data_IF_222487974356
#
_entry.id   IF_222487974356
#
_cell.length_a   1.000
_cell.length_b   1.000
_cell.length_c   1.000
_cell.angle_alpha   90.00
_cell.angle_beta   90.00
_cell.angle_gamma   90.00
#
_symmetry.space_group_name_H-M   'P 1'
#
loop_
_entity.id
_entity.type
_entity.pdbx_description
1 polymer ?
#
# COMPACT_ATOMS: atom_id res chain seq x y z
N UNK A 1 5.42 34.02 -23.20
CA UNK A 1 5.89 32.65 -22.93
C UNK A 1 6.52 32.42 -22.80
N UNK A 2 6.40 31.69 -21.61
CA UNK A 2 7.38 31.32 -20.60
C UNK A 2 7.75 29.70 -21.12
N UNK A 3 8.93 29.74 -21.40
CA UNK A 3 9.39 28.38 -21.65
C UNK A 3 10.02 27.95 -20.43
N UNK A 4 9.97 26.22 -20.89
CA UNK A 4 10.83 25.61 -19.27
C UNK A 4 11.90 24.80 -20.35
N UNK A 5 12.80 24.66 -19.70
CA UNK A 5 13.90 23.04 -20.12
C UNK A 5 13.46 21.65 -19.74
N UNK A 6 14.18 20.83 -20.00
CA UNK A 6 13.64 19.26 -20.29
C UNK A 6 13.43 19.19 -18.80
N UNK A 7 14.42 19.76 -18.14
CA UNK A 7 14.55 19.16 -16.44
C UNK A 7 13.76 19.69 -15.65
N UNK A 8 13.62 21.55 -15.76
CA UNK A 8 11.96 21.80 -15.39
C UNK A 8 10.91 21.31 -15.46
N UNK A 9 10.73 20.71 -16.94
CA UNK A 9 9.15 20.19 -17.31
C UNK A 9 9.22 18.84 -16.12
N UNK A 10 10.50 17.95 -16.07
CA UNK A 10 10.74 16.92 -15.53
C UNK A 10 10.40 16.98 -14.12
N UNK A 11 10.57 17.81 -13.06
CA UNK A 11 10.48 18.46 -11.84
C UNK A 11 8.82 18.70 -11.59
N UNK A 12 8.69 19.71 -12.58
CA UNK A 12 7.56 20.00 -12.41
C UNK A 12 6.38 18.94 -12.43
N UNK A 13 6.43 17.67 -13.99
CA UNK A 13 5.08 16.76 -13.74
C UNK A 13 5.49 15.16 -13.21
N UNK A 14 6.75 15.73 -12.07
CA UNK A 14 7.72 14.79 -10.98
C UNK A 14 7.64 13.21 -11.92
N UNK A 15 8.38 13.21 -13.24
CA UNK A 15 9.23 12.49 -14.30
C UNK A 15 10.31 12.65 -14.18
N UNK A 16 11.16 11.52 -14.96
CA UNK A 16 12.60 11.63 -15.41
C UNK A 16 12.87 12.18 -16.28
N UNK A 17 13.88 13.23 -16.80
CA UNK A 17 14.11 13.94 -18.18
C UNK A 17 14.03 12.89 -19.61
N UNK A 18 14.23 11.45 -18.98
CA UNK A 18 13.98 10.34 -20.33
C UNK A 18 12.75 10.21 -20.52
N UNK A 19 11.68 10.45 -19.69
CA UNK A 19 10.61 10.07 -20.05
C UNK A 19 9.90 11.39 -20.49
N UNK A 20 10.21 12.33 -19.83
CA UNK A 20 9.82 13.74 -21.15
C UNK A 20 10.55 13.81 -22.20
N UNK A 21 11.62 13.44 -22.57
CA UNK A 21 12.08 12.91 -23.69
C UNK A 21 11.60 11.90 -24.56
N UNK A 22 10.87 11.44 -24.47
CA UNK A 22 10.50 10.35 -24.75
C UNK A 22 8.72 10.50 -24.99
N UNK A 23 7.98 11.06 -24.34
CA UNK A 23 6.67 11.54 -24.44
C UNK A 23 6.73 12.62 -25.98
N UNK A 24 8.00 13.45 -25.47
CA UNK A 24 7.71 14.35 -26.71
C UNK A 24 8.03 13.86 -28.11
N UNK A 25 9.20 12.82 -27.89
CA UNK A 25 9.51 12.15 -29.34
C UNK A 25 8.11 11.38 -29.82
N UNK A 26 7.67 10.89 -29.03
CA UNK A 26 5.81 10.46 -29.71
C UNK A 26 4.62 10.97 -29.76
N UNK A 27 4.88 12.39 -29.75
CA UNK A 27 4.30 13.74 -29.91
C UNK A 27 3.11 13.73 -29.02
N UNK A 28 3.22 13.69 -28.30
CA UNK A 28 2.42 13.67 -26.84
C UNK A 28 2.62 14.64 -25.95
N UNK A 29 3.61 15.43 -25.80
CA UNK A 29 4.20 16.67 -25.51
C UNK A 29 5.08 17.56 -26.16
N UNK A 30 4.10 18.80 -26.88
CA UNK A 30 5.06 19.47 -27.94
C UNK A 30 6.15 20.34 -27.08
N UNK A 31 6.93 20.42 -28.14
CA UNK A 31 8.66 21.04 -27.93
C UNK A 31 8.61 22.27 -29.00
N UNK A 32 9.56 23.00 -28.65
CA UNK A 32 10.42 23.46 -29.98
C UNK A 32 11.54 23.44 -29.44
N UNK A 33 12.63 23.59 -30.62
CA UNK A 33 14.13 23.40 -30.24
C UNK A 33 14.68 24.86 -30.67
N UNK A 34 15.39 25.20 -29.13
CA UNK A 34 16.24 26.43 -28.92
C UNK A 34 18.14 26.12 -28.81
N UNK A 35 18.62 26.30 -29.63
CA UNK A 35 19.75 25.53 -29.69
C UNK A 35 20.14 24.38 -29.92
N UNK A 36 20.47 23.42 -29.09
CA UNK A 36 20.46 22.48 -29.26
C UNK A 36 19.83 21.84 -27.97
N UNK A 37 18.80 22.06 -27.35
CA UNK A 37 18.31 22.12 -26.01
C UNK A 37 16.54 22.17 -26.91
N UNK A 38 16.19 20.95 -26.24
CA UNK A 38 14.27 21.34 -26.20
C UNK A 38 13.61 22.23 -25.04
N UNK A 39 12.82 22.76 -25.61
CA UNK A 39 12.08 23.74 -24.97
C UNK A 39 10.23 23.63 -25.05
N UNK A 40 9.71 24.13 -23.84
CA UNK A 40 8.33 23.69 -23.78
C UNK A 40 7.62 24.76 -23.33
N UNK A 41 6.68 25.07 -23.85
CA UNK A 41 5.39 26.04 -23.25
C UNK A 41 4.50 25.69 -21.98
N UNK A 42 4.69 26.54 -21.64
CA UNK A 42 3.95 26.13 -19.93
C UNK A 42 2.52 26.01 -20.13
N UNK A 43 1.88 26.63 -21.36
CA UNK A 43 0.55 26.38 -21.55
C UNK A 43 0.46 24.57 -22.46
N UNK A 44 1.30 24.08 -22.70
CA UNK A 44 1.04 22.79 -23.35
C UNK A 44 1.12 21.69 -22.45
N UNK A 45 1.92 22.29 -21.24
CA UNK A 45 2.28 21.39 -20.38
C UNK A 45 0.93 21.12 -19.44
N UNK A 46 0.52 22.61 -19.13
CA UNK A 46 -0.75 22.52 -18.64
C UNK A 46 -1.63 21.84 -19.09
N UNK A 47 -2.16 22.11 -20.29
CA UNK A 47 -2.52 20.84 -21.20
C UNK A 47 -2.67 19.80 -21.13
N UNK A 48 -1.14 19.46 -21.21
CA UNK A 48 -0.85 17.74 -21.16
C UNK A 48 -1.08 17.38 -19.44
N UNK A 49 -1.10 18.32 -18.47
CA UNK A 49 -1.55 17.26 -17.75
C UNK A 49 -2.63 17.34 -16.87
N UNK A 50 -3.80 18.24 -17.70
CA UNK A 50 -5.41 18.39 -17.75
C UNK A 50 -5.95 16.84 -18.52
N UNK A 51 -5.12 16.44 -19.23
CA UNK A 51 -5.42 15.68 -20.50
C UNK A 51 -5.18 14.50 -19.34
N UNK A 52 -3.59 14.25 -18.84
CA UNK A 52 -3.25 13.14 -18.45
C UNK A 52 -3.58 12.92 -17.07
N UNK A 53 -4.95 13.54 -16.49
CA UNK A 53 -5.63 14.08 -15.11
C UNK A 53 -4.34 14.01 -14.15
N UNK A 54 -2.99 14.91 -14.71
CA UNK A 54 -1.76 15.36 -13.28
C UNK A 54 -2.28 16.83 -12.98
N UNK A 55 -1.65 16.60 -11.96
CA UNK A 55 -1.40 17.93 -10.93
C UNK A 55 0.08 18.60 -11.01
N UNK A 56 0.73 19.56 -10.29
CA UNK A 56 1.97 19.88 -10.62
C UNK A 56 2.48 19.12 -9.42
N UNK A 57 3.83 18.32 -9.10
CA UNK A 57 4.25 18.00 -8.11
C UNK A 57 4.35 18.51 -6.61
N UNK A 58 3.61 18.38 -5.57
CA UNK A 58 3.54 19.33 -4.61
C UNK A 58 4.88 19.74 -4.00
N UNK A 59 4.99 20.61 -3.43
CA UNK A 59 6.13 20.68 -2.71
C UNK A 59 5.78 20.41 -0.84
N UNK A 60 6.55 20.28 -0.22
CA UNK A 60 6.50 20.05 1.39
C UNK A 60 5.78 21.26 1.48
N UNK A 61 4.94 20.95 2.50
CA UNK A 61 3.94 22.15 3.16
C UNK A 61 3.17 21.75 4.54
N UNK A 62 4.03 22.74 5.61
CA UNK A 62 3.28 22.35 6.90
C UNK A 62 1.77 21.69 6.77
N UNK A 63 1.06 21.59 7.74
CA UNK A 63 -0.54 21.41 7.61
C UNK A 63 -0.94 23.22 8.09
N UNK A 64 -2.41 23.03 7.51
CA UNK A 64 -3.38 24.00 7.21
C UNK A 64 -3.86 24.62 7.81
N UNK A 65 -4.44 23.71 9.16
CA UNK A 65 -5.55 23.89 10.04
C UNK A 65 -4.40 24.17 11.89
N UNK A 66 -4.61 24.94 12.45
CA UNK A 66 -3.88 25.46 13.60
C UNK A 66 -4.77 24.00 15.06
N UNK A 67 -5.87 24.30 15.08
CA UNK A 67 -6.58 23.43 16.03
C UNK A 67 -5.97 22.27 15.96
N UNK A 68 -5.57 21.55 17.15
CA UNK A 68 -4.95 20.60 17.46
C UNK A 68 -6.18 19.39 17.92
N UNK A 69 -5.86 18.46 17.07
CA UNK A 69 -7.31 17.51 17.67
C UNK A 69 -6.75 16.33 19.17
N UNK A 70 -8.01 15.85 19.84
CA UNK A 70 -7.10 14.96 20.74
C UNK A 70 -6.42 14.22 20.66
N UNK A 71 -6.54 13.53 19.62
CA UNK A 71 -5.28 12.26 19.11
C UNK A 71 -4.70 13.08 17.95
N UNK A 72 -3.59 12.77 18.04
CA UNK A 72 -2.42 13.13 16.82
C UNK A 72 -1.97 12.04 16.48
N UNK A 73 -2.41 11.99 15.35
CA UNK A 73 -1.79 11.09 14.23
C UNK A 73 -0.40 11.22 13.00
N UNK A 74 0.78 10.62 12.96
CA UNK A 74 1.50 11.18 11.79
C UNK A 74 1.62 9.50 10.80
N UNK A 75 1.42 9.79 9.73
CA UNK A 75 1.51 8.25 8.67
C UNK A 75 2.91 8.88 7.43
N UNK A 76 3.47 7.68 7.35
CA UNK A 76 4.50 7.66 6.59
C UNK A 76 4.62 6.12 5.82
N UNK A 77 4.85 6.67 4.34
CA UNK A 77 4.82 5.45 3.37
C UNK A 77 3.27 5.75 2.91
N UNK A 78 2.19 7.01 2.85
CA UNK A 78 1.56 6.62 2.84
C UNK A 78 0.50 6.67 1.53
N UNK A 79 1.55 6.54 -0.02
CA UNK A 79 0.78 5.94 -0.82
C UNK A 79 -0.64 6.42 -1.55
N UNK A 80 -1.24 5.93 -1.49
CA UNK A 80 -2.56 6.58 -1.88
C UNK A 80 -4.02 6.72 -0.55
N UNK A 81 -3.21 6.40 0.89
CA UNK A 81 -3.59 6.29 2.21
C UNK A 81 -5.32 5.81 2.34
N UNK A 82 -4.96 4.12 1.60
CA UNK A 82 -6.07 3.31 1.98
C UNK A 82 -5.78 3.02 3.82
N UNK A 83 -4.86 2.91 4.27
CA UNK A 83 -4.13 2.45 5.76
C UNK A 83 -5.10 4.15 6.40
N UNK A 84 -4.82 4.93 6.36
CA UNK A 84 -4.85 6.31 6.78
C UNK A 84 -6.60 6.56 6.90
N UNK A 85 -7.16 6.97 5.62
CA UNK A 85 -8.71 6.56 5.54
C UNK A 85 -9.04 5.89 6.59
N UNK A 86 -8.57 4.78 7.06
CA UNK A 86 -9.35 3.27 7.73
C UNK A 86 -9.09 4.04 8.56
N UNK A 87 -7.86 4.85 9.22
CA UNK A 87 -7.69 5.63 10.58
C UNK A 87 -8.51 6.43 10.82
N UNK A 88 -8.55 7.82 10.01
CA UNK A 88 -9.55 8.42 10.36
C UNK A 88 -11.00 8.45 10.31
N UNK A 89 -11.64 7.52 9.48
CA UNK A 89 -12.69 6.84 9.89
C UNK A 89 -12.82 6.21 10.98
N UNK A 90 -12.05 5.50 11.56
CA UNK A 90 -11.99 5.08 13.11
C UNK A 90 -12.46 6.05 13.43
N UNK A 91 -12.00 6.99 13.75
CA UNK A 91 -11.41 8.44 14.79
C UNK A 91 -10.13 8.82 15.46
N UNK A 92 -9.26 8.79 14.12
CA UNK A 92 -7.90 8.17 14.56
C UNK A 92 -7.34 9.45 12.79
N UNK A 93 -7.53 10.89 13.35
CA UNK A 93 -6.60 12.01 12.76
C UNK A 93 -5.28 12.13 11.95
N UNK A 94 -5.64 11.77 10.83
CA UNK A 94 -3.91 12.59 10.04
C UNK A 94 -3.49 13.28 10.00
N UNK A 95 -2.42 13.97 10.68
CA UNK A 95 -1.95 15.47 11.14
C UNK A 95 -1.21 16.18 9.95
N UNK A 96 -0.41 14.61 9.38
CA UNK A 96 0.68 14.69 8.31
C UNK A 96 0.72 13.52 7.55
N UNK A 97 1.08 13.35 5.78
CA UNK A 97 1.83 12.04 5.36
C UNK A 97 3.12 12.63 5.07
N UNK A 98 4.17 11.54 5.13
CA UNK A 98 5.60 11.58 4.41
C UNK A 98 5.05 10.60 3.52
N UNK A 99 5.52 10.96 2.07
CA UNK A 99 5.59 9.96 1.00
C UNK A 99 6.49 10.82 0.17
N UNK A 100 7.16 9.53 -0.44
CA UNK A 100 8.38 10.13 -2.02
C UNK A 100 8.12 9.85 -3.02
N UNK A 101 6.79 9.50 -3.55
CA UNK A 101 5.87 9.15 -4.62
C UNK A 101 5.66 9.87 -5.67
N UNK A 102 6.33 10.95 -6.14
CA UNK A 102 5.33 11.94 -6.56
C UNK A 102 3.91 11.81 -7.19
N UNK A 103 3.86 10.47 -7.60
CA UNK A 103 1.97 10.65 -7.84
C UNK A 103 1.50 10.44 -6.95
N UNK A 104 1.82 9.99 -5.85
CA UNK A 104 1.24 9.25 -4.53
C UNK A 104 0.91 10.63 -4.01
N UNK A 105 1.91 11.84 -3.76
CA UNK A 105 2.15 12.93 -3.45
C UNK A 105 0.82 13.93 -3.88
N UNK A 106 1.00 13.79 -5.24
CA UNK A 106 -0.21 14.60 -6.30
C UNK A 106 -1.37 13.56 -5.41
N UNK A 107 -2.09 12.40 -4.81
CA UNK A 107 -2.78 11.74 -5.10
C UNK A 107 -3.18 12.76 -3.45
N UNK A 108 -2.48 12.34 -2.58
CA UNK A 108 -2.50 13.34 -0.87
C UNK A 108 -3.18 14.54 -0.97
N UNK A 109 -2.03 15.31 -1.48
CA UNK A 109 -1.94 16.76 -1.90
C UNK A 109 -3.75 16.96 -2.45
N UNK A 110 -4.09 16.76 -3.40
CA UNK A 110 -5.89 16.54 -3.56
C UNK A 110 -6.99 16.14 -2.94
N UNK A 111 -6.66 15.21 -2.37
CA UNK A 111 -7.82 14.71 -0.72
C UNK A 111 -7.33 14.84 0.13
N UNK A 112 -6.07 15.06 1.29
CA UNK A 112 -6.09 15.38 2.33
C UNK A 112 -5.04 16.48 2.32
N UNK A 113 -5.87 18.10 1.60
CA UNK A 113 -4.62 19.33 1.31
C UNK A 113 -4.42 20.08 2.60
N UNK A 114 -5.30 19.60 3.51
CA UNK A 114 -4.97 20.40 5.32
C UNK A 114 -4.07 19.46 6.06
N UNK A 115 -3.80 18.43 5.73
CA UNK A 115 -2.61 17.59 6.42
C UNK A 115 -1.09 17.94 5.84
N UNK A 116 -0.72 17.86 7.04
CA UNK A 116 0.88 18.07 6.22
C UNK A 116 1.44 17.21 5.24
N UNK A 117 2.51 17.84 4.06
CA UNK A 117 2.88 16.69 3.20
C UNK A 117 4.40 17.22 3.38
N UNK A 118 5.12 15.44 4.04
CA UNK A 118 6.45 15.29 3.41
C UNK A 118 7.71 14.69 2.73
N UNK A 119 8.40 14.74 2.45
CA UNK A 119 9.32 13.75 1.10
C UNK A 119 9.56 12.82 1.53
N UNK A 120 11.19 12.51 1.46
CA UNK A 120 11.63 11.30 1.50
C UNK A 120 12.00 11.32 3.63
N UNK A 121 11.81 10.27 4.08
CA UNK A 121 12.48 9.87 4.91
C UNK A 121 13.48 10.12 5.59
N UNK A 122 14.04 9.79 4.43
CA UNK A 122 15.58 9.57 5.18
C UNK A 122 16.44 11.37 5.14
N UNK A 123 15.42 12.18 4.82
CA UNK A 123 15.80 13.71 5.10
C UNK A 123 15.31 14.22 6.26
N UNK A 124 14.33 13.50 6.72
CA UNK A 124 13.68 14.03 7.81
C UNK A 124 14.14 13.78 8.97
N UNK A 125 14.35 15.36 9.93
CA UNK A 125 14.57 15.23 11.20
C UNK A 125 12.49 15.83 12.10
N UNK A 126 12.94 15.21 13.37
CA UNK A 126 11.78 15.15 14.27
C UNK A 126 11.00 16.83 14.66
N UNK A 127 11.98 17.02 14.45
CA UNK A 127 11.50 19.08 14.92
C UNK A 127 11.00 19.10 13.16
N UNK A 128 11.69 18.77 12.43
CA UNK A 128 10.30 19.03 10.52
C UNK A 128 9.02 18.68 10.88
N UNK A 129 9.32 17.22 11.91
CA UNK A 129 8.11 16.37 11.58
C UNK A 129 6.97 17.60 12.61
N UNK A 130 7.23 17.95 13.57
CA UNK A 130 6.43 18.44 14.81
C UNK A 130 5.95 19.46 14.16
N UNK A 131 6.90 20.40 13.50
CA UNK A 131 6.68 21.73 12.88
C UNK A 131 5.56 21.76 12.06
N UNK A 132 5.79 20.82 11.15
CA UNK A 132 5.09 20.45 10.21
C UNK A 132 4.01 20.30 10.15
N UNK A 133 3.55 19.36 11.33
CA UNK A 133 1.97 18.43 11.59
C UNK A 133 1.97 19.39 12.80
N UNK A 134 2.27 20.76 13.18
CA UNK A 134 1.83 21.62 14.32
C UNK A 134 1.59 21.14 15.39
N UNK A 135 2.56 20.03 15.59
CA UNK A 135 2.68 19.53 17.16
C UNK A 135 3.43 20.18 18.02
N UNK A 136 3.07 20.72 18.94
CA UNK A 136 3.50 21.65 19.76
C UNK A 136 4.75 21.22 20.85
N UNK A 137 5.97 20.80 21.13
CA UNK A 137 6.32 20.95 22.14
C UNK A 137 6.59 20.52 23.10
N UNK A 138 6.27 19.37 24.01
CA UNK A 138 5.60 18.68 25.18
C UNK A 138 4.37 18.11 24.84
N UNK A 139 3.61 17.80 23.95
CA UNK A 139 2.67 17.18 23.01
C UNK A 139 3.11 15.97 22.56
N UNK A 140 2.70 14.86 23.54
CA UNK A 140 3.07 13.83 22.71
C UNK A 140 1.99 12.90 21.22
N UNK A 141 2.51 12.27 20.50
CA UNK A 141 2.14 11.79 19.42
C UNK A 141 1.15 10.81 20.03
N UNK A 142 0.37 10.47 19.69
CA UNK A 142 -0.15 9.25 19.98
C UNK A 142 -0.41 8.14 18.90
N UNK A 143 -0.27 8.24 17.79
CA UNK A 143 0.37 7.32 16.74
C UNK A 143 0.91 7.53 15.91
N UNK A 144 2.21 7.11 15.66
CA UNK A 144 2.62 7.12 14.55
C UNK A 144 2.76 5.63 13.55
N UNK A 145 2.08 6.01 12.17
CA UNK A 145 1.71 4.44 11.36
C UNK A 145 2.82 4.42 10.08
N UNK A 146 3.05 3.64 9.41
CA UNK A 146 3.61 3.26 8.40
C UNK A 146 3.78 1.69 7.36
N UNK A 147 3.86 1.82 6.43
CA UNK A 147 4.52 1.16 5.88
C UNK A 147 5.46 0.97 4.66
N UNK A 148 6.62 0.76 5.88
CA UNK A 148 7.83 0.63 4.97
C UNK A 148 8.00 -0.25 3.99
N UNK A 149 8.67 -0.01 2.36
CA UNK A 149 9.05 -1.20 1.66
C UNK A 149 10.15 -2.09 2.37
N UNK A 150 9.45 -3.57 1.75
CA UNK A 150 10.08 -4.36 2.74
C UNK A 150 10.88 -4.94 1.55
N UNK A 151 10.78 -4.70 0.65
CA UNK A 151 12.18 -5.08 -0.58
C UNK A 151 13.67 -4.56 -0.08
N UNK A 152 13.72 -3.51 1.00
CA UNK A 152 14.84 -3.08 1.72
C UNK A 152 15.81 -4.34 1.74
N UNK A 153 14.60 -5.65 2.65
CA UNK A 153 15.05 -6.85 3.21
C UNK A 153 15.39 -8.07 1.88
N UNK A 154 14.89 -7.85 0.66
CA UNK A 154 15.26 -8.69 -0.07
C UNK A 154 16.97 -9.32 -0.38
N UNK A 155 17.11 -10.43 -0.24
CA UNK A 155 18.60 -11.26 -0.62
C UNK A 155 19.16 -10.39 -1.52
N UNK A 156 19.12 -9.61 -2.40
CA UNK A 156 20.43 -8.71 -3.01
C UNK A 156 20.47 -7.55 -2.01
N UNK A 157 19.75 -7.16 -1.19
CA UNK A 157 19.91 -6.01 -0.37
C UNK A 157 20.62 -6.80 0.74
N UNK A 158 20.50 -8.10 1.39
CA UNK A 158 21.13 -8.88 2.44
C UNK A 158 22.84 -8.41 2.20
N UNK A 159 23.16 -8.65 1.24
CA UNK A 159 25.06 -8.65 1.27
C UNK A 159 25.00 -6.98 0.99
N UNK A 160 23.95 -5.86 0.62
CA UNK A 160 24.36 -4.80 0.98
C UNK A 160 23.65 -3.91 2.14
N UNK A 161 23.02 -5.15 2.92
CA UNK A 161 21.56 -4.35 3.94
C UNK A 161 22.18 -3.31 4.98
N UNK A 162 22.98 -3.15 5.27
CA UNK A 162 23.13 -1.58 5.66
C UNK A 162 24.00 -0.27 4.74
N UNK A 163 24.19 -0.52 3.72
CA UNK A 163 24.21 0.03 2.43
C UNK A 163 23.43 0.54 1.38
N UNK A 164 22.73 0.10 1.10
CA UNK A 164 21.59 0.30 -0.05
C UNK A 164 20.75 1.00 0.99
N UNK A 165 20.33 2.25 -0.06
CA UNK A 165 19.71 3.66 0.62
C UNK A 165 18.31 3.10 0.62
N UNK A 166 17.62 1.92 0.54
CA UNK A 166 16.10 1.02 0.24
C UNK A 166 15.99 0.39 1.53
N UNK A 167 17.25 -0.03 2.38
CA UNK A 167 17.54 -0.57 3.67
C UNK A 167 17.81 0.10 4.60
N UNK A 168 18.18 1.38 4.52
CA UNK A 168 18.07 2.45 5.43
C UNK A 168 16.62 3.41 5.65
N UNK A 169 15.59 3.33 4.41
CA UNK A 169 14.36 3.48 4.70
C UNK A 169 13.98 3.09 5.94
N UNK A 170 13.64 1.89 5.83
CA UNK A 170 12.87 1.13 6.50
C UNK A 170 13.96 1.54 8.50
N UNK A 171 14.85 1.48 8.72
CA UNK A 171 16.07 2.04 9.83
C UNK A 171 15.67 3.12 9.83
N UNK A 172 15.71 4.27 8.92
CA UNK A 172 15.35 5.90 9.53
C UNK A 172 13.86 5.80 10.35
N UNK A 173 12.60 5.05 9.68
CA UNK A 173 11.59 5.02 9.82
C UNK A 173 11.55 4.65 11.66
N UNK A 174 12.61 3.71 12.20
CA UNK A 174 12.31 3.02 13.68
C UNK A 174 13.03 4.20 14.26
N UNK A 175 14.17 4.89 13.09
CA UNK A 175 14.86 5.67 14.21
C UNK A 175 13.87 7.27 14.73
N UNK A 176 13.19 7.28 13.77
CA UNK A 176 12.20 8.39 14.01
C UNK A 176 10.95 8.14 14.41
N UNK A 177 10.98 6.81 15.13
CA UNK A 177 9.89 6.88 16.11
C UNK A 177 10.56 6.06 17.43
N UNK A 178 12.07 6.12 17.64
CA UNK A 178 12.81 5.98 19.01
C UNK A 178 13.06 7.37 19.11
N UNK A 179 12.99 8.45 18.30
CA UNK A 179 13.15 10.06 18.59
C UNK A 179 11.92 10.35 18.96
N UNK A 180 10.73 10.09 18.22
CA UNK A 180 9.46 10.67 18.66
C UNK A 180 8.59 9.93 19.15
N UNK A 181 9.07 9.02 19.92
CA UNK A 181 8.69 7.56 21.13
C UNK A 181 7.10 7.99 21.33
N UNK A 182 5.87 7.49 19.71
CA UNK A 182 4.71 8.06 19.61
C UNK A 182 3.94 6.87 21.26
N UNK A 183 2.89 6.82 21.58
CA UNK A 183 2.15 6.10 22.03
C UNK A 183 1.94 4.61 21.69
N UNK A 184 1.47 5.15 20.51
CA UNK A 184 1.59 3.33 19.43
C UNK A 184 2.37 3.99 18.03
N UNK A 185 3.09 3.28 18.00
CA UNK A 185 3.41 2.89 16.13
C UNK A 185 3.14 1.22 16.01
N UNK A 186 2.77 1.72 14.82
CA UNK A 186 1.68 0.88 13.93
C UNK A 186 2.95 0.58 12.58
N UNK A 187 2.90 -0.57 12.37
CA UNK A 187 4.02 -1.01 10.77
C UNK A 187 2.93 -2.21 10.57
N UNK A 188 2.63 -1.80 9.23
CA UNK A 188 2.03 -2.60 7.99
C UNK A 188 3.25 -3.07 7.29
N UNK A 189 3.06 -4.62 6.96
CA UNK A 189 3.59 -4.92 5.62
C UNK A 189 3.46 -5.97 4.88
N UNK A 190 3.49 -6.57 3.85
CA UNK A 190 3.30 -7.90 3.45
C UNK A 190 3.50 -9.35 4.17
N UNK A 191 2.98 -10.30 3.96
CA UNK A 191 3.23 -11.36 4.92
C UNK A 191 4.54 -11.87 4.51
N UNK A 192 5.39 -11.62 3.12
CA UNK A 192 6.56 -12.16 3.03
C UNK A 192 7.61 -11.59 4.58
N UNK A 193 7.41 -10.47 5.14
CA UNK A 193 8.30 -10.31 6.03
C UNK A 193 8.41 -11.55 6.88
N UNK A 194 7.38 -11.81 7.52
CA UNK A 194 7.54 -13.16 8.95
C UNK A 194 8.24 -14.17 8.13
N UNK A 195 9.07 -13.85 7.10
CA UNK A 195 10.20 -15.07 6.69
C UNK A 195 11.40 -14.79 5.43
N UNK A 196 11.47 -13.29 5.61
CA UNK A 196 12.45 -12.50 5.05
C UNK A 196 13.82 -12.51 5.69
N UNK A 197 14.67 -13.60 5.23
CA UNK A 197 15.72 -13.53 5.70
C UNK A 197 16.69 -12.16 5.64
N UNK A 198 17.47 -11.91 7.21
CA UNK A 198 17.91 -10.90 7.37
C UNK A 198 19.34 -10.85 8.60
N UNK A 199 20.54 -10.57 7.98
CA UNK A 199 21.17 -10.51 9.25
C UNK A 199 20.77 -9.80 10.66
N UNK A 200 20.71 -10.47 11.64
CA UNK A 200 20.47 -9.95 12.97
C UNK A 200 21.44 -8.85 13.74
N UNK A 201 22.97 -8.89 12.77
CA UNK A 201 24.05 -7.99 13.27
C UNK A 201 24.83 -7.93 11.92
N UNK A 202 25.39 -6.82 12.05
CA UNK A 202 26.53 -6.19 10.93
C UNK A 202 27.12 -7.29 10.56
N UNK A 203 27.10 -7.49 9.46
CA UNK A 203 28.15 -8.58 8.74
C UNK A 203 27.81 -9.92 8.71
N UNK A 204 26.69 -10.03 9.43
CA UNK A 204 26.60 -11.61 9.96
C UNK A 204 25.95 -12.25 8.99
N UNK A 205 25.40 -13.52 8.85
CA UNK A 205 24.84 -14.25 7.80
C UNK A 205 23.06 -13.87 8.02
N UNK A 206 22.56 -13.97 6.91
CA UNK A 206 21.09 -13.78 6.81
C UNK A 206 20.43 -15.20 7.72
N UNK A 207 19.37 -14.68 8.43
CA UNK A 207 18.73 -15.74 9.43
C UNK A 207 17.08 -15.67 8.63
N UNK A 208 16.55 -16.89 8.28
CA UNK A 208 15.23 -16.76 7.99
C UNK A 208 14.21 -16.11 8.76
N UNK A 209 13.55 -15.28 8.78
CA UNK A 209 12.83 -14.36 9.63
C UNK A 209 13.48 -13.10 10.60
N UNK A 210 14.74 -12.70 10.11
CA UNK A 210 15.68 -11.87 10.54
C UNK A 210 15.08 -10.68 9.93
N UNK A 211 14.59 -10.12 9.83
CA UNK A 211 13.89 -9.03 9.30
C UNK A 211 12.86 -8.56 10.51
N UNK A 212 12.07 -9.40 10.49
CA UNK A 212 10.91 -9.46 11.50
C UNK A 212 11.40 -8.74 12.85
N UNK A 213 12.84 -10.05 13.31
CA UNK A 213 13.25 -10.43 14.54
C UNK A 213 13.47 -9.29 14.64
N UNK A 214 14.61 -8.62 13.94
CA UNK A 214 15.31 -6.91 13.77
C UNK A 214 14.11 -5.95 14.42
N UNK A 215 13.31 -5.77 13.52
CA UNK A 215 11.98 -4.86 13.81
C UNK A 215 11.28 -5.21 15.51
N UNK A 216 11.46 -6.25 15.91
CA UNK A 216 10.73 -6.80 17.16
C UNK A 216 11.70 -6.72 18.40
N UNK A 217 12.74 -6.96 18.07
CA UNK A 217 13.85 -6.63 18.89
C UNK A 217 14.03 -4.67 19.20
N UNK A 218 14.01 -4.06 18.06
CA UNK A 218 14.51 -2.48 18.19
C UNK A 218 12.99 -2.24 18.50
N UNK A 219 12.32 -2.93 18.56
CA UNK A 219 11.05 -2.08 19.26
C UNK A 219 10.88 -2.45 20.98
N UNK A 220 11.30 -3.56 21.32
CA UNK A 220 11.64 -4.05 22.75
C UNK A 220 12.54 -3.08 23.38
N UNK A 221 13.68 -2.85 22.59
CA UNK A 221 14.99 -1.79 23.27
C UNK A 221 14.68 -0.69 23.34
N UNK A 222 13.72 -0.12 22.52
CA UNK A 222 13.14 1.44 22.64
C UNK A 222 11.76 1.19 24.12
N UNK A 223 11.53 -0.02 24.75
CA UNK A 223 10.46 0.06 25.78
C UNK A 223 9.53 -0.56 25.70
N UNK A 224 9.02 -0.86 24.29
CA UNK A 224 7.43 -1.12 23.67
C UNK A 224 7.19 -2.18 23.90
N UNK A 225 5.99 -2.73 24.64
CA UNK A 225 5.53 -3.94 24.19
C UNK A 225 5.04 -4.07 22.93
N UNK A 226 5.22 -5.70 22.24
CA UNK A 226 4.86 -5.22 21.02
C UNK A 226 3.65 -6.75 20.96
N UNK A 227 2.65 -6.42 20.29
CA UNK A 227 1.79 -7.12 19.37
C UNK A 227 2.36 -7.58 17.85
N UNK A 228 1.88 -8.73 17.11
CA UNK A 228 1.21 -8.47 15.72
C UNK A 228 0.56 -9.89 15.17
N UNK A 229 0.29 -9.89 14.39
CA UNK A 229 -0.50 -11.05 13.35
C UNK A 229 -0.68 -10.43 12.19
N UNK A 230 -0.76 -11.38 11.38
CA UNK A 230 -1.18 -11.31 9.82
C UNK A 230 -2.80 -12.11 9.78
N UNK A 231 -3.19 -10.50 9.21
CA UNK A 231 -4.42 -10.31 9.37
C UNK A 231 -5.19 -10.48 7.99
N UNK A 232 -6.03 -11.33 7.55
CA UNK A 232 -7.15 -11.20 5.88
C UNK A 232 -7.86 -10.08 6.14
N UNK A 233 -8.10 -9.05 5.18
CA UNK A 233 -8.42 -7.78 5.34
C UNK A 233 -10.48 -8.33 5.03
N UNK A 234 -10.50 -9.50 4.72
CA UNK A 234 -11.95 -10.26 4.29
C UNK A 234 -12.52 -10.01 5.75
N UNK A 235 -11.90 -10.70 6.86
CA UNK A 235 -12.58 -10.34 8.32
C UNK A 235 -12.76 -9.18 8.33
N UNK A 236 -12.38 -8.20 8.29
CA UNK A 236 -12.38 -6.97 8.50
C UNK A 236 -13.57 -5.93 7.91
N UNK A 237 -14.09 -6.91 6.92
CA UNK A 237 -15.11 -6.19 5.50
C UNK A 237 -14.75 -6.00 4.10
N UNK A 238 -13.39 -5.46 4.30
CA UNK A 238 -13.04 -5.91 2.99
C UNK A 238 -13.53 -6.61 1.84
N UNK A 239 -13.93 -6.45 0.25
CA UNK A 239 -14.26 -7.45 -0.46
C UNK A 239 -13.19 -7.85 -1.07
N UNK A 240 -12.04 -7.81 -0.16
CA UNK A 240 -10.97 -8.54 -0.69
C UNK A 240 -10.30 -9.83 0.23
N UNK A 241 -9.70 -10.64 -0.30
CA UNK A 241 -9.07 -11.68 0.05
C UNK A 241 -7.39 -11.25 0.06
N UNK A 242 -6.62 -9.82 1.00
CA UNK A 242 -5.89 -9.76 1.25
C UNK A 242 -4.87 -9.79 2.77
N UNK A 243 -3.78 -10.72 2.44
CA UNK A 243 -3.04 -10.51 3.85
C UNK A 243 -1.79 -9.60 3.96
N UNK A 244 -2.13 -9.15 5.19
CA UNK A 244 -0.94 -8.33 5.98
C UNK A 244 -0.35 -8.01 6.75
N UNK A 245 0.64 -7.96 7.89
CA UNK A 245 0.97 -8.12 8.81
C UNK A 245 0.72 -6.51 9.10
N UNK A 246 0.43 -6.80 10.52
CA UNK A 246 0.39 -5.38 11.53
C UNK A 246 0.90 -5.87 12.66
N UNK A 247 1.90 -5.38 12.73
CA UNK A 247 2.35 -4.75 14.42
C UNK A 247 2.09 -3.71 14.78
N UNK A 248 1.68 -3.86 15.76
CA UNK A 248 1.55 -3.19 16.93
C UNK A 248 2.15 -2.54 18.21
N UNK A 249 3.28 -1.41 18.48
CA UNK A 249 4.15 -1.94 19.73
C UNK A 249 3.49 -0.04 20.57
N UNK A 250 3.39 -0.49 21.84
CA UNK A 250 2.52 0.64 22.80
C UNK A 250 3.98 0.45 23.84
N UNK A 251 4.00 2.04 23.85
CA UNK A 251 4.94 2.58 24.64
C UNK A 251 4.92 2.22 26.11
N UNK A 252 3.92 1.98 26.65
CA UNK A 252 3.77 1.47 28.19
C UNK A 252 4.35 0.47 28.82
N UNK A 253 4.76 -0.29 27.51
CA UNK A 253 5.11 -1.84 27.88
C UNK A 253 4.13 -2.79 27.74
N UNK A 254 2.61 -2.64 28.04
CA UNK A 254 1.68 -3.62 27.58
C UNK A 254 1.87 -3.88 26.28
N UNK A 255 0.79 -5.33 26.33
CA UNK A 255 0.51 -5.53 24.59
C UNK A 255 -0.92 -4.97 24.39
N UNK A 256 -0.46 -4.34 23.05
CA UNK A 256 -1.39 -4.24 22.54
C UNK A 256 -2.64 -5.22 21.68
N UNK A 257 -4.18 -5.33 21.86
CA UNK A 257 -4.80 -6.23 22.01
C UNK A 257 -4.70 -6.70 20.25
N UNK A 258 -5.11 -7.81 19.56
CA UNK A 258 -5.22 -8.10 18.32
C UNK A 258 -6.45 -7.16 17.69
N UNK A 259 -6.35 -7.25 16.70
CA UNK A 259 -7.77 -6.86 15.50
C UNK A 259 -8.88 -7.07 15.97
N UNK A 260 -9.90 -6.77 16.06
CA UNK A 260 -11.07 -7.31 16.37
C UNK A 260 -12.49 -7.50 14.86
N UNK A 261 -12.19 -8.95 14.36
CA UNK A 261 -12.60 -9.35 13.05
C UNK A 261 -13.92 -8.64 13.10
N UNK A 262 -14.83 -8.47 12.45
CA UNK A 262 -15.85 -7.83 12.22
C UNK A 262 -16.98 -8.93 11.04
N UNK A 263 -15.88 -9.79 10.26
CA UNK A 263 -16.48 -10.63 9.59
C UNK A 263 -16.13 -12.03 9.32
N UNK A 264 -16.28 -13.24 8.62
CA UNK A 264 -16.27 -14.48 9.02
C UNK A 264 -16.50 -15.03 7.83
N UNK A 265 -15.74 -16.03 7.18
CA UNK A 265 -16.56 -17.34 6.36
C UNK A 265 -17.20 -18.35 6.90
N UNK A 266 -16.97 -18.28 8.42
CA UNK A 266 -17.12 -19.70 9.06
C UNK A 266 -18.34 -18.97 9.72
N UNK A 267 -19.43 -19.83 9.74
CA UNK A 267 -20.81 -18.97 10.70
C UNK A 267 -20.86 -19.31 11.53
N UNK A 268 -19.48 -20.22 12.71
CA UNK A 268 -19.10 -20.57 13.63
C UNK A 268 -18.97 -19.18 14.73
N UNK A 269 -18.77 -18.41 14.34
CA UNK A 269 -18.06 -16.87 14.76
C UNK A 269 -19.55 -16.27 14.46
N UNK A 270 -20.48 -16.34 14.08
CA UNK A 270 -22.00 -15.51 14.38
C UNK A 270 -21.71 -14.16 14.11
N UNK A 271 -20.50 -13.70 12.81
CA UNK A 271 -20.10 -12.46 12.05
C UNK A 271 -20.66 -12.70 10.94
N UNK A 272 -21.18 -11.69 10.40
CA UNK A 272 -21.28 -11.27 9.04
C UNK A 272 -20.34 -12.22 7.69
N UNK A 273 -20.99 -12.17 7.09
CA UNK A 273 -19.75 -13.31 6.14
C UNK A 273 -19.29 -12.14 5.13
N UNK A 274 -18.38 -12.35 4.56
CA UNK A 274 -17.24 -11.60 3.90
C UNK A 274 -17.97 -11.71 2.90
N UNK A 275 -17.76 -9.86 2.84
CA UNK A 275 -18.13 -8.72 1.12
C UNK A 275 -17.46 -9.59 -0.23
N UNK A 276 -18.63 -9.77 -1.06
CA UNK A 276 -18.16 -10.78 -2.32
C UNK A 276 -17.53 -9.09 -3.12
N UNK A 277 -17.22 -9.94 -4.40
CA UNK A 277 -16.82 -9.05 -5.77
C UNK A 277 -17.96 -8.32 -6.06
N UNK A 278 -18.75 -8.94 -5.96
CA UNK A 278 -20.02 -8.62 -6.78
C UNK A 278 -20.99 -7.04 -5.78
N UNK A 279 -20.90 -7.27 -4.63
CA UNK A 279 -21.09 -6.26 -3.66
C UNK A 279 -20.17 -5.01 -4.25
N UNK A 280 -19.42 -4.87 -3.81
CA UNK A 280 -18.18 -4.12 -4.54
C UNK A 280 -18.65 -3.68 -5.94
N UNK A 281 -18.48 -4.59 -6.92
CA UNK A 281 -18.83 -3.88 -8.30
C UNK A 281 -20.66 -3.20 -7.59
N UNK A 282 -21.37 -3.64 -7.62
CA UNK A 282 -22.84 -2.70 -7.41
C UNK A 282 -22.29 -1.42 -7.37
N UNK A 283 -21.66 -0.77 -6.52
CA UNK A 283 -21.37 0.28 -6.46
C UNK A 283 -21.06 1.38 -7.64
N UNK A 284 -20.45 0.60 -8.72
CA UNK A 284 -19.78 1.09 -9.72
C UNK A 284 -20.69 1.76 -10.93
N UNK A 285 -21.21 3.12 -11.15
CA UNK A 285 -21.77 3.78 -12.10
C UNK A 285 -20.49 4.16 -13.34
N UNK A 286 -21.13 4.38 -14.38
CA UNK A 286 -20.74 5.45 -16.16
C UNK A 286 -19.63 4.24 -16.28
N UNK A 287 -18.79 5.03 -16.66
CA UNK A 287 -17.74 4.46 -17.97
C UNK A 287 -16.45 3.34 -16.66
N UNK A 288 -15.78 2.78 -17.38
CA UNK A 288 -15.00 1.80 -16.70
C UNK A 288 -13.76 2.06 -17.51
N UNK A 289 -12.41 2.35 -16.83
CA UNK A 289 -11.51 2.86 -17.22
C UNK A 289 -10.48 1.23 -16.81
N UNK A 290 -9.48 0.66 -18.25
CA UNK A 290 -8.78 -0.78 -17.54
C UNK A 290 -7.49 -0.70 -19.00
N UNK A 291 -6.98 -1.48 -18.63
CA UNK A 291 -5.80 -1.29 -19.76
C UNK A 291 -6.06 -2.96 -20.74
N UNK A 292 -5.41 -3.58 -21.71
CA UNK A 292 -5.82 -4.37 -22.33
C UNK A 292 -4.94 -5.52 -21.64
N UNK A 293 -5.29 -7.35 -21.79
CA UNK A 293 -4.63 -8.42 -22.13
C UNK A 293 -3.70 -8.04 -23.15
N UNK A 294 -2.71 -8.47 -23.71
CA UNK A 294 -2.19 -8.90 -24.57
C UNK A 294 -3.42 -10.32 -25.41
N UNK A 295 -2.88 -9.96 -26.80
CA UNK A 295 -3.79 -10.96 -27.58
C UNK A 295 -3.16 -12.20 -27.13
N UNK A 296 -2.27 -12.78 -26.97
CA UNK A 296 -1.40 -14.14 -26.45
C UNK A 296 -2.21 -14.67 -25.34
N UNK A 297 -2.50 -13.58 -24.05
CA UNK A 297 -3.03 -13.98 -23.03
C UNK A 297 -4.70 -14.34 -22.99
N UNK A 298 -4.98 -13.14 -23.99
CA UNK A 298 -6.07 -12.84 -24.00
C UNK A 298 -7.41 -14.63 -24.51
N UNK A 299 -6.32 -14.35 -25.53
CA UNK A 299 -6.99 -16.17 -26.14
C UNK A 299 -6.98 -17.33 -25.05
N UNK A 300 -6.49 -16.95 -24.05
CA UNK A 300 -6.85 -18.16 -22.95
C UNK A 300 -7.59 -18.05 -22.06
N UNK A 301 -8.11 -16.33 -21.45
CA UNK A 301 -8.74 -16.28 -20.83
C UNK A 301 -10.43 -16.43 -21.55
N UNK A 302 -10.32 -16.46 -22.73
CA UNK A 302 -11.58 -16.99 -23.77
C UNK A 302 -11.81 -17.89 -23.38
N UNK A 303 -11.36 -18.90 -22.77
CA UNK A 303 -11.35 -20.26 -22.29
C UNK A 303 -11.90 -20.52 -21.12
N UNK A 304 -11.89 -19.65 -20.32
CA UNK A 304 -12.14 -19.90 -19.15
C UNK A 304 -13.43 -19.08 -18.81
N UNK A 305 -14.05 -20.17 -17.50
CA UNK A 305 -15.46 -19.20 -16.72
C UNK A 305 -15.25 -18.68 -15.64
N UNK A 306 -16.12 -18.30 -15.29
CA UNK A 306 -15.81 -17.64 -13.89
C UNK A 306 -15.48 -18.74 -12.82
N UNK A 307 -14.18 -17.86 -12.07
CA UNK A 307 -13.59 -19.00 -11.38
C UNK A 307 -12.82 -19.93 -11.57
N UNK A 308 -12.56 -19.98 -13.01
CA UNK A 308 -11.50 -20.73 -13.35
C UNK A 308 -10.10 -19.93 -13.33
N UNK A 309 -9.02 -20.97 -13.94
CA UNK A 309 -7.73 -20.70 -13.90
C UNK A 309 -7.20 -21.43 -14.90
N UNK A 310 -5.37 -21.55 -15.06
CA UNK A 310 -5.07 -21.93 -15.64
C UNK A 310 -5.26 -24.01 -15.87
N UNK A 311 -5.31 -24.34 -15.03
CA UNK A 311 -5.28 -25.29 -14.51
C UNK A 311 -7.28 -26.12 -15.30
N UNK A 312 -7.54 -24.86 -15.43
CA UNK A 312 -8.98 -25.61 -15.84
C UNK A 312 -8.99 -25.51 -17.77
N UNK A 313 -8.05 -24.46 -18.02
CA UNK A 313 -7.75 -24.55 -19.51
C UNK A 313 -7.89 -26.14 -20.22
N UNK A 314 -7.92 -26.13 -21.49
CA UNK A 314 -8.08 -27.55 -21.99
C UNK A 314 -6.16 -28.29 -21.98
N UNK A 315 -6.05 -29.98 -21.83
CA UNK A 315 -4.54 -29.88 -21.38
C UNK A 315 -3.43 -29.96 -22.83
N UNK A 316 -4.17 -29.68 -24.01
CA UNK A 316 -2.95 -29.23 -25.13
C UNK A 316 -2.69 -27.48 -24.67
N UNK A 317 -3.80 -26.84 -23.86
CA UNK A 317 -3.27 -25.64 -24.32
C UNK A 317 -2.67 -24.91 -22.64
N UNK A 318 -2.46 -25.51 -21.56
CA UNK A 318 -2.02 -25.43 -20.38
C UNK A 318 -0.59 -25.35 -20.66
N UNK A 319 0.33 -26.03 -21.04
CA UNK A 319 1.80 -25.62 -21.71
C UNK A 319 2.13 -24.90 -22.14
N UNK A 320 1.37 -24.56 -23.14
CA UNK A 320 1.37 -23.33 -24.37
C UNK A 320 1.28 -22.01 -23.70
N UNK A 321 -0.17 -22.16 -22.59
CA UNK A 321 -0.55 -21.12 -21.86
C UNK A 321 1.01 -20.22 -20.77
N UNK A 322 1.53 -21.04 -20.34
CA UNK A 322 1.99 -21.31 -19.16
C UNK A 322 3.71 -21.00 -19.33
N UNK A 323 3.81 -21.37 -20.90
CA UNK A 323 5.33 -21.52 -20.71
C UNK A 323 6.14 -22.20 -19.77
N UNK A 324 7.65 -21.44 -20.07
CA UNK A 324 8.42 -21.70 -18.75
C UNK A 324 8.06 -22.04 -17.40
N UNK A 325 6.89 -21.30 -16.76
CA UNK A 325 6.60 -21.24 -15.90
C UNK A 325 5.56 -22.88 -15.23
N UNK A 326 5.11 -23.55 -16.46
CA UNK A 326 4.67 -24.80 -16.38
C UNK A 326 5.30 -25.61 -15.68
N UNK A 327 6.68 -25.91 -15.45
CA UNK A 327 7.28 -26.61 -15.36
C UNK A 327 8.52 -26.09 -14.05
N UNK A 328 7.85 -24.89 -13.31
CA UNK A 328 8.28 -24.39 -12.03
C UNK A 328 7.68 -25.35 -10.95
N UNK A 329 8.37 -25.72 -9.56
CA UNK A 329 7.53 -25.97 -8.50
C UNK A 329 6.68 -24.90 -7.88
N UNK A 330 5.94 -25.49 -7.18
CA UNK A 330 4.70 -23.76 -6.48
C UNK A 330 3.93 -22.53 -7.38
N UNK A 331 3.26 -22.00 -6.33
CA UNK A 331 2.98 -20.92 -6.32
C UNK A 331 2.30 -20.75 -7.69
N UNK A 332 1.55 -21.21 -8.28
CA UNK A 332 1.11 -21.47 -9.89
C UNK A 332 -0.77 -20.99 -9.64
N UNK A 333 -1.68 -20.48 -8.44
CA UNK A 333 -2.74 -20.10 -8.36
C UNK A 333 -3.14 -19.03 -8.82
N UNK A 334 -2.07 -18.34 -9.31
CA UNK A 334 -2.23 -16.73 -9.56
C UNK A 334 -2.57 -16.40 -11.25
N UNK A 335 -1.89 -17.54 -12.12
CA UNK A 335 -2.15 -17.80 -13.46
C UNK A 335 -3.50 -17.22 -14.26
N UNK A 336 -3.74 -16.78 -14.84
CA UNK A 336 -4.97 -17.15 -16.34
C UNK A 336 -6.24 -16.95 -14.71
N UNK A 337 -6.12 -16.20 -13.85
CA UNK A 337 -7.11 -16.18 -12.66
C UNK A 337 -8.16 -15.35 -13.10
N UNK A 338 -9.52 -16.48 -13.67
CA UNK A 338 -10.90 -15.27 -13.40
C UNK A 338 -11.73 -15.37 -12.07
N UNK A 339 -11.83 -14.21 -11.84
CA UNK A 339 -12.06 -14.32 -10.49
C UNK A 339 -13.91 -14.88 -10.23
N UNK A 340 -14.47 -14.59 -8.92
CA UNK A 340 -16.04 -14.93 -9.00
C UNK A 340 -16.76 -13.53 -8.60
N UNK A 341 -18.02 -13.89 -9.11
CA UNK A 341 -18.67 -13.00 -8.60
C UNK A 341 -19.26 -13.03 -7.28
N UNK A 342 -19.57 -14.12 -6.47
CA UNK A 342 -20.28 -14.49 -4.95
C UNK A 342 -18.71 -14.89 -4.13
N UNK A 343 -17.87 -14.34 -4.23
CA UNK A 343 -16.50 -14.71 -3.44
C UNK A 343 -15.82 -12.83 -3.23
N UNK A 344 -14.94 -12.60 -2.58
CA UNK A 344 -14.08 -11.64 -2.26
C UNK A 344 -13.12 -11.86 -3.26
N UNK A 345 -12.87 -10.87 -4.26
CA UNK A 345 -11.94 -10.52 -5.10
C UNK A 345 -10.62 -11.18 -4.40
N UNK A 346 -9.39 -11.67 -5.07
CA UNK A 346 -7.93 -11.98 -4.72
C UNK A 346 -7.50 -10.47 -4.31
N UNK A 347 -6.33 -10.64 -4.03
CA UNK A 347 -5.35 -9.27 -3.94
C UNK A 347 -5.37 -8.29 -4.97
N UNK A 348 -5.43 -7.72 -5.34
CA UNK A 348 -4.86 -6.92 -6.37
C UNK A 348 -3.60 -6.57 -6.24
N UNK A 349 -3.25 -6.46 -7.47
CA UNK A 349 -1.76 -5.85 -7.83
C UNK A 349 -1.41 -4.57 -8.07
N UNK A 350 -0.16 -4.38 -8.26
CA UNK A 350 0.13 -2.95 -9.35
C UNK A 350 0.18 -2.96 -10.49
N UNK A 351 0.06 -4.06 -11.41
CA UNK A 351 0.12 -4.47 -12.78
C UNK A 351 -1.20 -5.64 -12.85
N UNK A 352 -2.25 -5.21 -13.42
CA UNK A 352 -3.51 -6.02 -13.65
C UNK A 352 -3.07 -6.88 -14.90
N UNK A 353 -2.11 -6.85 -15.59
CA UNK A 353 -1.78 -7.77 -16.74
C UNK A 353 -0.46 -8.50 -16.61
N UNK A 354 -0.32 -8.41 -14.95
CA UNK A 354 1.18 -9.00 -14.91
C UNK A 354 0.63 -10.79 -14.93
N UNK A 355 1.76 -11.95 -15.48
CA UNK A 355 0.99 -13.35 -15.78
C UNK A 355 1.67 -13.91 -14.57
N UNK A 356 1.78 -13.90 -13.30
CA UNK A 356 1.44 -14.38 -12.42
C UNK A 356 0.44 -14.13 -11.38
N UNK A 357 0.16 -13.01 -11.72
CA UNK A 357 -0.97 -12.32 -10.52
C UNK A 357 -2.08 -11.65 -11.62
N UNK A 358 -2.52 -12.01 -12.65
CA UNK A 358 -3.51 -11.49 -13.66
C UNK A 358 -4.55 -12.11 -12.99
N UNK A 359 -5.57 -11.03 -12.79
CA UNK A 359 -7.04 -11.43 -12.67
C UNK A 359 -7.67 -10.82 -14.02
N UNK A 360 -9.00 -11.73 -14.01
CA UNK A 360 -9.86 -11.37 -15.32
C UNK A 360 -10.83 -11.11 -14.66
N UNK A 361 -12.04 -10.55 -15.09
CA UNK A 361 -13.28 -9.95 -14.42
C UNK A 361 -14.02 -11.16 -14.79
N UNK A 362 -14.99 -11.27 -13.96
CA UNK A 362 -16.06 -12.62 -14.05
C UNK A 362 -16.68 -13.16 -15.01
N UNK A 363 -17.28 -11.87 -15.70
CA UNK A 363 -17.87 -12.37 -17.43
C UNK A 363 -16.81 -11.69 -18.29
N UNK A 364 -16.47 -10.63 -18.41
CA UNK A 364 -15.36 -9.73 -19.29
C UNK A 364 -14.45 -10.52 -19.66
N UNK A 365 -13.56 -10.24 -20.73
CA UNK A 365 -12.80 -10.89 -21.28
C UNK A 365 -11.16 -9.73 -21.36
N UNK A 366 -11.58 -9.05 -20.04
CA UNK A 366 -10.68 -7.82 -19.38
C UNK A 366 -10.01 -7.61 -17.99
N UNK A 367 -9.36 -7.20 -17.74
CA UNK A 367 -8.31 -6.95 -16.49
C UNK A 367 -9.38 -6.55 -15.77
N UNK A 368 -9.59 -6.57 -14.38
CA UNK A 368 -10.32 -5.51 -13.54
C UNK A 368 -10.62 -4.16 -13.91
N UNK A 369 -11.01 -2.94 -13.90
CA UNK A 369 -11.09 -1.42 -14.15
C UNK A 369 -10.61 -0.81 -12.64
N UNK A 370 -10.03 -0.01 -13.03
CA UNK A 370 -9.68 1.11 -12.16
C UNK A 370 -10.76 1.70 -10.89
N UNK A 371 -12.01 1.44 -11.59
CA UNK A 371 -13.18 2.12 -10.67
C UNK A 371 -13.69 0.44 -9.86
N UNK A 372 -13.57 -0.66 -10.08
CA UNK A 372 -13.52 -1.81 -9.57
C UNK A 372 -12.29 -2.02 -8.60
N UNK A 373 -10.97 -1.42 -8.73
CA UNK A 373 -9.77 -1.71 -7.90
C UNK A 373 -10.43 -0.72 -6.70
N UNK A 374 -10.87 0.89 -7.02
CA UNK A 374 -11.37 1.69 -6.13
C UNK A 374 -11.86 1.07 -5.05
N UNK A 375 -13.13 0.17 -5.70
CA UNK A 375 -14.22 -0.60 -4.88
C UNK A 375 -14.19 -1.52 -3.99
N UNK A 376 -12.97 -2.45 -4.95
CA UNK A 376 -12.62 -3.38 -3.88
C UNK A 376 -11.54 -3.18 -2.75
N UNK A 377 -10.89 -2.07 -2.76
CA UNK A 377 -10.17 -1.16 -1.78
C UNK A 377 -11.04 -0.14 -0.54
N UNK A 378 -12.06 -0.35 -1.64
CA UNK A 378 -13.00 0.84 -0.46
C UNK A 378 -12.49 2.08 -0.65
N UNK A 379 -11.85 2.85 -1.77
CA UNK A 379 -11.63 4.33 -1.70
C UNK A 379 -13.45 4.95 -2.10
N UNK A 380 -13.35 6.11 -1.22
CA UNK A 380 -14.66 7.07 -1.64
C UNK A 380 -14.73 7.13 -3.31
N UNK A 381 -16.65 7.32 -3.77
CA UNK A 381 -16.38 7.26 -5.31
C UNK A 381 -15.86 9.15 -5.48
N UNK A 382 -15.66 9.93 -4.92
CA UNK A 382 -14.90 11.14 -4.99
C UNK A 382 -13.67 10.90 -4.94
N UNK A 383 -12.85 9.56 -4.49
CA UNK A 383 -11.33 9.76 -4.05
C UNK A 383 -11.08 10.22 -5.59
N UNK A 384 -9.61 11.19 -5.86
CA UNK A 384 -8.83 11.22 -6.76
C UNK A 384 -7.74 10.68 -6.66
N UNK A 385 -7.31 9.54 -7.49
CA UNK A 385 -6.21 9.26 -7.44
C UNK A 385 -5.33 9.37 -8.70
N UNK A 386 -4.41 10.48 -8.57
CA UNK A 386 -3.32 11.02 -9.55
C UNK A 386 -2.76 10.32 -10.47
N UNK A 387 -1.86 10.50 -11.73
CA UNK A 387 -1.41 9.97 -12.77
C UNK A 387 -2.09 9.48 -13.89
N UNK A 388 -1.27 9.02 -14.68
CA UNK A 388 -2.18 7.82 -15.51
C UNK A 388 -2.39 6.85 -15.37
N UNK A 389 -2.86 6.11 -16.15
CA UNK A 389 -3.73 4.54 -15.59
C UNK A 389 -3.06 3.66 -15.03
N UNK A 390 -1.64 3.38 -15.43
CA UNK A 390 -0.21 2.31 -15.04
C UNK A 390 -0.37 2.74 -13.41
N UNK A 391 0.17 4.67 -13.39
CA UNK A 391 0.03 5.14 -11.81
C UNK A 391 -1.31 4.67 -10.91
N UNK A 392 -2.67 4.93 -11.32
CA UNK A 392 -3.56 4.49 -10.57
C UNK A 392 -3.53 3.39 -10.49
N UNK A 393 -3.42 2.43 -10.76
CA UNK A 393 -2.71 0.92 -10.77
C UNK A 393 -2.19 0.71 -9.61
N UNK A 394 -1.45 1.01 -9.96
CA UNK A 394 0.15 1.39 -9.41
C UNK A 394 -0.04 1.51 -7.48
N UNK A 395 -0.55 2.79 -7.76
CA UNK A 395 -1.21 3.26 -6.33
C UNK A 395 -2.04 2.30 -5.55
N UNK A 396 -3.87 1.95 -6.37
CA UNK A 396 -4.56 1.14 -5.54
C UNK A 396 -4.21 -0.17 -5.21
N UNK A 397 -3.36 -0.91 -6.26
CA UNK A 397 -2.48 -2.23 -5.97
C UNK A 397 -1.89 -2.21 -4.68
N UNK A 398 -1.03 -1.56 -4.51
CA UNK A 398 0.17 -1.27 -3.10
C UNK A 398 -0.86 -0.75 -2.03
N UNK A 399 -1.92 -0.20 -2.06
CA UNK A 399 -2.84 0.32 -1.04
C UNK A 399 -3.24 -0.79 -0.19
N UNK A 400 -3.22 -0.05 1.54
CA UNK A 400 -3.77 -1.27 2.41
C UNK A 400 -5.77 -0.98 2.47
N UNK A 401 -6.26 -2.02 2.39
CA UNK A 401 -7.56 -1.89 2.25
C UNK A 401 -8.39 -1.06 3.89
N UNK A 402 -8.98 -0.43 3.58
CA UNK A 402 -9.68 1.09 4.03
C UNK A 402 -10.39 0.34 5.72
N UNK A 403 -11.10 -0.88 5.12
CA UNK A 403 -11.38 -1.34 6.36
C UNK A 403 -10.07 -2.18 7.06
N UNK A 404 -9.62 -2.97 6.56
CA UNK A 404 -8.03 -3.06 8.01
C UNK A 404 -7.74 -1.88 8.34
N UNK A 405 -7.29 -0.47 7.78
CA UNK A 405 -7.10 0.58 8.53
C UNK A 405 -8.22 1.08 9.58
N UNK A 406 -9.25 0.75 9.10
CA UNK A 406 -10.57 1.31 10.40
C UNK A 406 -10.16 0.17 11.49
N UNK A 407 -9.81 -0.98 11.34
CA UNK A 407 -9.85 -1.92 12.34
C UNK A 407 -8.59 -1.71 13.54
N UNK A 408 -7.30 -1.08 12.24
CA UNK A 408 -6.03 -1.18 13.52
C UNK A 408 -6.55 0.63 14.16
N UNK A 409 -7.41 1.51 14.09
CA UNK A 409 -7.81 2.83 14.82
C UNK A 409 -8.83 2.21 15.60
N UNK A 410 -9.39 1.42 15.27
CA UNK A 410 -10.77 1.11 16.40
C UNK A 410 -10.20 0.76 17.30
N UNK A 411 -9.22 -0.48 17.49
CA UNK A 411 -8.57 -1.04 18.32
C UNK A 411 -7.30 -0.14 19.08
N UNK A 412 -6.76 0.53 18.49
CA UNK A 412 -6.22 1.47 19.37
C UNK A 412 -6.77 2.57 19.87
N UNK A 413 -7.79 2.77 19.67
CA UNK A 413 -8.82 3.93 20.52
C UNK A 413 -10.07 3.27 21.38
N UNK A 414 -10.20 1.55 21.66
CA UNK A 414 -10.41 0.99 22.76
C UNK A 414 -9.26 0.66 23.40
N UNK A 415 -8.51 0.58 23.39
CA UNK A 415 -7.20 -0.21 24.24
C UNK A 415 -6.56 1.20 25.13
N UNK A 416 -6.86 2.70 24.07
CA UNK A 416 -6.45 3.79 24.93
C UNK A 416 -7.71 4.05 26.26
N UNK A 417 -8.83 3.75 26.22
CA UNK A 417 -9.81 3.77 26.84
C UNK A 417 -9.76 2.53 27.86
N UNK A 418 -9.08 1.65 27.35
CA UNK A 418 -8.59 0.29 28.36
C UNK A 418 -9.46 -0.95 28.13
N UNK A 419 -10.22 -1.08 26.94
CA UNK A 419 -11.07 -1.97 26.34
C UNK A 419 -10.23 -2.15 25.32
N UNK A 420 -10.24 -4.30 25.95
CA UNK A 420 -9.72 -5.50 24.66
C UNK A 420 -11.37 -5.89 24.04
N UNK A 421 -11.88 -5.56 22.95
CA UNK A 421 -12.62 -6.08 22.19
C UNK A 421 -11.90 -7.67 21.38
N UNK A 422 -10.62 -7.87 21.30
CA UNK A 422 -10.20 -8.92 20.80
C UNK A 422 -10.43 -10.49 21.66
N UNK A 423 -10.89 -10.34 23.03
CA UNK A 423 -10.73 -11.51 24.03
C UNK A 423 -11.60 -12.39 23.26
N UNK A 424 -13.00 -12.25 23.03
CA UNK A 424 -13.99 -13.41 22.36
C UNK A 424 -13.68 -14.34 21.04
N UNK A 425 -12.14 -13.41 20.04
CA UNK A 425 -11.26 -13.69 18.99
C UNK A 425 -10.09 -14.48 18.95
N UNK A 426 -9.87 -14.99 20.71
CA UNK A 426 -8.38 -15.26 20.54
C UNK A 426 -7.98 -16.61 19.42
N UNK A 427 -8.79 -17.08 19.41
CA UNK A 427 -9.02 -18.61 18.18
C UNK A 427 -9.41 -18.45 16.74
N UNK A 428 -9.70 -17.19 16.36
CA UNK A 428 -10.22 -16.89 14.95
C UNK A 428 -8.98 -16.97 14.35
N UNK A 429 -9.47 -17.67 13.04
CA UNK A 429 -8.43 -17.56 12.06
C UNK A 429 -8.21 -16.59 11.26
N UNK A 430 -7.51 -15.65 11.94
CA UNK A 430 -7.24 -13.72 11.18
C UNK A 430 -6.85 -14.18 9.55
N UNK A 431 -5.86 -15.63 9.33
CA UNK A 431 -5.43 -16.10 8.50
C UNK A 431 -5.10 -17.41 8.11
N UNK A 432 -5.33 -17.73 6.75
CA UNK A 432 -5.06 -18.80 6.43
C UNK A 432 -3.59 -19.57 6.63
N UNK A 433 -2.73 -18.94 7.17
CA UNK A 433 -1.48 -19.37 7.27
C UNK A 433 -1.28 -19.50 8.79
N UNK A 434 -0.59 -20.46 9.38
CA UNK A 434 -1.03 -20.85 10.53
C UNK A 434 1.18 -20.22 10.99
N UNK A 435 0.91 -19.92 12.31
CA UNK A 435 2.15 -19.38 13.13
C UNK A 435 2.59 -18.10 12.65
N UNK A 436 1.81 -17.13 12.53
CA UNK A 436 1.68 -15.83 12.04
C UNK A 436 1.32 -14.62 12.77
N UNK A 437 1.88 -15.20 14.03
CA UNK A 437 1.14 -13.94 15.27
C UNK A 437 2.12 -14.07 16.36
N UNK A 438 1.98 -13.17 17.31
CA UNK A 438 3.28 -12.79 18.33
C UNK A 438 3.21 -13.73 19.47
N UNK A 439 2.49 -14.44 19.15
CA UNK A 439 2.09 -15.49 20.31
C UNK A 439 2.99 -17.04 19.80
N UNK A 440 2.07 -17.42 18.46
CA UNK A 440 2.64 -18.86 17.43
C UNK A 440 3.61 -18.43 16.58
N UNK A 441 4.19 -17.37 16.51
CA UNK A 441 5.29 -17.00 15.17
C UNK A 441 6.72 -17.66 16.20
N UNK A 442 6.94 -18.64 15.83
CA UNK A 442 8.82 -18.81 16.04
C UNK A 442 9.54 -18.73 15.24
N UNK A 443 10.86 -18.31 15.00
CA UNK A 443 11.89 -18.11 14.00
C UNK A 443 12.55 -19.24 13.57
N UNK A 444 11.74 -19.33 12.48
CA UNK A 444 11.95 -21.20 11.63
C UNK A 444 13.86 -21.48 11.86
#
# INVERSE_FOLDING_TARGET
LTLLSTSAVADMLGITQQTVSRISREGVLPYEICGSRRVYNLNDIDEYMRRENLSRAPHDHPRMVDDLPEITAISFFSGALGLDIGLEEAGVPILLHAENDTKCRMTIDTNSPEAALLGDVNSLGVEQVRTYARIPSGREVDVMVGGPPCQSFSTAGARRAFDDARGNVFLRFLELAEEIQPRYLVIENVRGLLSTAYPLKPGGNPVHGGALRLILNRLKSMGYGVSFNLYNSANFGSPQMRERIIVVGKRDGTIAPWLTPTNSSDPIWSLPQWRTFREAASSIDGEQHFTQFPDKRLRYFKMLSEGQYWKDLPKNAQALAMGKAYRLSGGKTGFYRRIWWDKPCPTLVTSPTMPATDLCHPTENRPLSIEEYRAVQEFPKNWIVRGGLTDVYRQLGNAVPIALGKAVGQTILNDMIGIDTSIPYRDFPYSRYKRTSNITWKMP
#
